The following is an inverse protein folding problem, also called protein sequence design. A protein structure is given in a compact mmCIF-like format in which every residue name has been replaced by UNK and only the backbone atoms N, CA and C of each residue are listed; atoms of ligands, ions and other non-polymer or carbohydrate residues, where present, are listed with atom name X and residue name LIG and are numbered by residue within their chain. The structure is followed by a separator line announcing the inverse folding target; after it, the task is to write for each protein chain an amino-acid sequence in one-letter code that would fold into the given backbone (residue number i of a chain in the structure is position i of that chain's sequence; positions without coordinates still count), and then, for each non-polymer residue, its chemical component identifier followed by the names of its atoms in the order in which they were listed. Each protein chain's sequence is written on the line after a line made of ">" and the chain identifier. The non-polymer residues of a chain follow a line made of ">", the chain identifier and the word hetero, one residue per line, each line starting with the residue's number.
data_IF_316522089682
#
_entry.id   IF_316522089682
#
_cell.length_a   1.000
_cell.length_b   1.000
_cell.length_c   1.000
_cell.angle_alpha   90.00
_cell.angle_beta   90.00
_cell.angle_gamma   90.00
#
_symmetry.space_group_name_H-M   'P 1'
#
loop_
_entity.id
_entity.type
_entity.pdbx_description
1 polymer ?
#
# COMPACT_ATOMS: atom_id res chain seq x y z
N UNK A 1 68.70 -83.00 -8.87
CA UNK A 1 69.13 -84.38 -7.97
C UNK A 1 67.61 -84.41 -7.56
N UNK A 2 67.03 -85.69 -8.34
CA UNK A 2 65.83 -86.54 -8.04
C UNK A 2 64.18 -85.48 -7.47
N UNK A 3 63.26 -85.47 -8.57
CA UNK A 3 62.26 -86.26 -8.04
C UNK A 3 61.30 -85.97 -6.81
N UNK A 4 60.08 -85.57 -7.78
CA UNK A 4 58.87 -86.03 -7.98
C UNK A 4 58.03 -86.67 -7.17
N UNK A 5 57.16 -86.35 -6.95
CA UNK A 5 55.80 -87.02 -6.38
C UNK A 5 55.51 -88.02 -5.39
N UNK A 6 54.82 -87.83 -4.79
CA UNK A 6 53.57 -88.27 -3.35
C UNK A 6 53.04 -87.71 -2.20
N UNK A 7 52.23 -87.23 -2.59
CA UNK A 7 51.20 -86.58 -1.22
C UNK A 7 50.07 -85.79 -1.71
N UNK A 8 49.97 -85.66 -3.34
CA UNK A 8 48.33 -85.43 -3.18
C UNK A 8 47.29 -86.36 -3.63
N UNK A 9 46.70 -86.39 -2.14
CA UNK A 9 45.53 -87.39 -1.67
C UNK A 9 44.62 -86.92 -0.50
N UNK A 10 45.25 -85.24 0.04
CA UNK A 10 43.94 -85.17 0.65
C UNK A 10 43.52 -83.90 -0.29
N UNK A 11 42.63 -84.44 -1.02
CA UNK A 11 41.51 -83.28 -1.31
C UNK A 11 40.14 -83.94 -0.89
N UNK A 12 40.18 -84.18 0.56
CA UNK A 12 38.31 -83.96 1.04
C UNK A 12 38.57 -83.89 2.05
N UNK A 13 37.14 -83.04 2.50
CA UNK A 13 36.61 -82.20 3.74
C UNK A 13 36.64 -80.52 3.89
N UNK A 14 36.83 -79.55 2.90
CA UNK A 14 36.81 -78.51 2.83
C UNK A 14 35.56 -77.87 2.73
N UNK A 15 34.41 -78.66 2.58
CA UNK A 15 32.87 -78.42 1.97
C UNK A 15 32.07 -78.15 2.89
N UNK A 16 31.45 -78.82 4.09
CA UNK A 16 30.18 -78.64 4.26
C UNK A 16 30.36 -78.15 5.83
N UNK A 17 30.69 -77.82 6.35
CA UNK A 17 30.44 -76.04 7.83
C UNK A 17 30.78 -75.17 7.23
N UNK A 18 29.96 -74.60 6.08
CA UNK A 18 29.33 -73.20 5.97
C UNK A 18 27.77 -73.40 5.79
N UNK A 19 27.27 -73.50 7.21
CA UNK A 19 26.09 -73.28 7.43
C UNK A 19 25.52 -72.74 8.55
N UNK A 20 25.49 -71.77 9.35
CA UNK A 20 24.12 -70.76 9.08
C UNK A 20 24.35 -69.42 9.82
N UNK A 21 25.96 -69.05 9.62
CA UNK A 21 26.13 -67.51 10.30
C UNK A 21 26.37 -66.16 9.29
N UNK A 22 25.99 -66.36 8.15
CA UNK A 22 26.38 -65.35 7.03
C UNK A 22 25.16 -64.75 6.70
N UNK A 23 24.01 -65.39 6.59
CA UNK A 23 22.68 -64.69 5.84
C UNK A 23 21.88 -63.91 6.38
N UNK A 24 22.31 -63.40 7.88
CA UNK A 24 21.54 -62.45 8.96
C UNK A 24 22.28 -61.09 8.20
N UNK A 25 23.85 -61.15 8.83
CA UNK A 25 24.22 -59.99 8.77
C UNK A 25 24.69 -58.99 7.78
N UNK A 26 24.25 -60.07 6.37
CA UNK A 26 24.62 -58.94 5.23
C UNK A 26 22.65 -58.68 4.72
N UNK A 27 21.76 -58.96 5.33
CA UNK A 27 20.57 -58.65 5.15
C UNK A 27 19.96 -57.36 6.13
N UNK A 28 21.02 -57.60 7.20
CA UNK A 28 20.71 -56.80 7.98
C UNK A 28 21.55 -55.03 7.73
N UNK A 29 22.38 -55.45 7.26
CA UNK A 29 23.49 -54.21 6.75
C UNK A 29 23.07 -53.97 5.19
N UNK A 30 22.80 -54.51 4.48
CA UNK A 30 21.49 -53.87 3.02
C UNK A 30 20.69 -53.05 3.68
N UNK A 31 19.65 -53.53 4.58
CA UNK A 31 18.01 -52.89 5.12
C UNK A 31 18.44 -51.95 6.07
N UNK A 32 19.79 -51.78 6.97
CA UNK A 32 20.53 -50.63 7.43
C UNK A 32 20.97 -49.81 5.97
N UNK A 33 21.45 -49.76 5.11
CA UNK A 33 21.90 -48.62 4.01
C UNK A 33 20.95 -48.48 2.99
N UNK A 34 19.89 -49.50 3.13
CA UNK A 34 18.57 -48.42 2.65
C UNK A 34 17.71 -47.37 3.39
N UNK A 35 17.85 -48.15 4.73
CA UNK A 35 17.00 -47.18 5.57
C UNK A 35 17.71 -45.81 5.41
N UNK A 36 19.18 -45.93 5.60
CA UNK A 36 19.90 -44.54 5.51
C UNK A 36 20.29 -43.78 4.58
N UNK A 37 19.66 -44.71 3.50
CA UNK A 37 19.40 -43.92 1.95
C UNK A 37 18.26 -43.20 2.20
N UNK A 38 17.17 -44.06 2.52
CA UNK A 38 15.77 -43.18 2.30
C UNK A 38 15.71 -42.49 3.32
N UNK A 39 16.34 -42.11 4.76
CA UNK A 39 16.54 -40.87 5.92
C UNK A 39 16.97 -40.07 5.20
N UNK A 40 17.95 -40.00 4.00
CA UNK A 40 18.70 -39.13 3.51
C UNK A 40 17.98 -38.30 2.09
N UNK A 41 17.32 -39.12 1.51
CA UNK A 41 16.32 -38.52 0.44
C UNK A 41 15.28 -37.95 1.14
N UNK A 42 14.52 -38.71 2.54
CA UNK A 42 13.47 -37.77 3.30
C UNK A 42 14.05 -35.73 3.65
N UNK A 43 15.44 -35.95 4.45
CA UNK A 43 16.08 -35.34 4.59
C UNK A 43 16.20 -33.85 3.85
N UNK A 44 16.51 -34.43 2.55
CA UNK A 44 16.52 -33.63 1.37
C UNK A 44 15.19 -33.05 0.74
N UNK A 45 14.58 -33.67 0.81
CA UNK A 45 13.06 -33.19 0.52
C UNK A 45 12.21 -32.68 1.40
N UNK A 46 12.73 -32.82 2.22
CA UNK A 46 12.05 -31.62 3.53
C UNK A 46 12.60 -30.20 3.46
N UNK A 47 14.31 -30.43 2.96
CA UNK A 47 15.42 -29.08 3.09
C UNK A 47 14.26 -28.64 1.76
N UNK A 48 14.07 -28.74 0.70
CA UNK A 48 13.58 -28.51 -0.46
C UNK A 48 12.29 -27.77 -0.40
N UNK A 49 11.46 -28.49 0.22
CA UNK A 49 9.83 -28.07 0.69
C UNK A 49 10.04 -26.51 1.78
N UNK A 50 10.83 -26.58 2.57
CA UNK A 50 11.04 -25.51 3.74
C UNK A 50 11.40 -24.39 2.32
N UNK A 51 12.81 -24.65 1.96
CA UNK A 51 13.01 -23.60 0.63
C UNK A 51 12.09 -23.09 -0.25
N UNK A 52 11.67 -23.55 -0.66
CA UNK A 52 10.24 -22.82 -1.62
C UNK A 52 8.92 -22.32 -0.39
N UNK A 53 8.65 -22.76 0.71
CA UNK A 53 7.91 -22.10 1.62
C UNK A 53 9.05 -20.76 1.73
N UNK A 54 9.81 -20.47 2.22
CA UNK A 54 10.75 -19.44 2.61
C UNK A 54 10.61 -18.73 1.21
N UNK A 55 11.12 -18.92 0.14
CA UNK A 55 11.18 -18.51 -1.26
C UNK A 55 9.17 -17.88 -1.45
N UNK A 56 8.55 -18.12 -1.69
CA UNK A 56 7.56 -18.23 -1.51
C UNK A 56 7.13 -16.62 0.12
N UNK A 57 7.19 -17.13 1.04
CA UNK A 57 7.25 -16.35 1.97
C UNK A 57 7.88 -15.18 1.50
N UNK A 58 9.43 -14.55 1.01
CA UNK A 58 9.46 -13.37 0.25
C UNK A 58 8.99 -13.10 -0.43
N UNK A 59 8.65 -13.30 -1.57
CA UNK A 59 7.87 -13.21 -2.12
C UNK A 59 6.66 -12.72 -2.08
N UNK A 60 5.62 -13.13 -1.18
CA UNK A 60 4.70 -12.42 -0.46
C UNK A 60 4.95 -11.33 0.51
N UNK A 61 6.18 -11.22 1.27
CA UNK A 61 6.43 -9.94 2.01
C UNK A 61 7.20 -8.86 1.18
N UNK A 62 7.80 -9.66 0.18
CA UNK A 62 8.06 -8.29 -1.14
C UNK A 62 6.78 -8.22 -1.76
N UNK A 63 5.69 -8.46 -2.14
CA UNK A 63 4.62 -8.13 -2.25
C UNK A 63 3.79 -6.96 -1.22
N UNK A 64 4.10 -7.04 0.08
CA UNK A 64 3.00 -5.98 0.73
C UNK A 64 4.16 -4.96 0.83
N UNK A 65 5.68 -4.87 0.85
CA UNK A 65 6.26 -4.12 1.02
C UNK A 65 6.53 -3.40 -0.60
N UNK A 66 6.53 -4.12 -1.86
CA UNK A 66 6.23 -3.30 -2.95
C UNK A 66 5.03 -2.76 -3.48
N UNK A 67 4.02 -3.01 -2.39
CA UNK A 67 2.49 -2.45 -2.70
C UNK A 67 3.00 -0.69 -1.97
N UNK A 68 3.85 -1.07 -1.15
CA UNK A 68 4.01 0.39 0.30
C UNK A 68 5.06 1.00 -0.62
N UNK A 69 5.87 0.45 -1.64
CA UNK A 69 7.03 1.37 -2.10
C UNK A 69 6.97 1.20 -3.69
N UNK A 70 5.33 0.57 -4.25
CA UNK A 70 4.93 1.05 -5.83
C UNK A 70 4.22 2.38 -5.60
N UNK A 71 3.35 2.34 -4.34
CA UNK A 71 2.56 3.63 -4.09
C UNK A 71 3.58 5.05 -3.95
N UNK A 72 4.39 4.73 -3.42
CA UNK A 72 5.12 5.60 -2.79
C UNK A 72 5.86 6.37 -4.59
N UNK A 73 6.42 5.32 -5.13
CA UNK A 73 7.22 5.59 -6.44
C UNK A 73 6.19 6.14 -7.15
N UNK A 74 4.65 6.06 -7.15
CA UNK A 74 3.98 6.68 -7.93
C UNK A 74 4.00 7.95 -7.87
N UNK A 75 3.48 7.96 -6.72
CA UNK A 75 3.32 9.59 -5.93
C UNK A 75 4.75 11.01 -6.11
N UNK A 76 6.16 10.01 -6.22
CA UNK A 76 7.02 10.85 -6.09
C UNK A 76 7.58 10.74 -7.72
N UNK A 77 7.19 9.94 -8.67
CA UNK A 77 7.44 10.16 -10.30
C UNK A 77 6.38 11.25 -10.88
N UNK A 78 5.02 10.67 -10.07
CA UNK A 78 4.36 12.33 -10.40
C UNK A 78 4.77 13.95 -9.72
N UNK A 79 5.39 13.53 -8.45
CA UNK A 79 5.61 15.01 -7.90
C UNK A 79 6.88 15.19 -9.15
N UNK A 80 8.08 14.39 -8.86
CA UNK A 80 9.10 14.83 -9.69
C UNK A 80 8.98 14.89 -11.44
N UNK A 81 7.46 14.53 -12.30
CA UNK A 81 7.23 14.57 -13.45
C UNK A 81 6.57 16.33 -13.49
N UNK A 82 5.71 17.25 -12.25
CA UNK A 82 5.75 18.42 -11.86
C UNK A 82 6.52 19.53 -11.79
N UNK A 83 7.85 19.40 -11.14
CA UNK A 83 9.00 19.97 -11.24
C UNK A 83 9.49 20.10 -12.61
N UNK A 84 9.59 19.05 -13.56
CA UNK A 84 10.33 18.85 -14.58
C UNK A 84 9.72 19.68 -15.47
N UNK A 85 8.59 20.07 -15.42
CA UNK A 85 7.02 20.47 -16.89
C UNK A 85 7.10 21.75 -16.28
N UNK A 86 7.50 22.40 -14.96
CA UNK A 86 7.70 23.91 -14.69
C UNK A 86 9.00 24.43 -15.08
N UNK A 87 10.23 23.77 -14.73
CA UNK A 87 11.72 24.62 -15.22
C UNK A 87 11.84 24.35 -16.73
N UNK A 88 11.21 23.49 -17.72
CA UNK A 88 11.16 23.66 -19.28
C UNK A 88 10.05 25.21 -19.56
N UNK A 89 9.10 25.40 -18.83
CA UNK A 89 8.33 25.81 -19.72
C UNK A 89 8.84 27.29 -19.46
N UNK A 90 9.88 27.65 -18.26
CA UNK A 90 10.34 29.48 -18.47
C UNK A 90 11.27 29.60 -19.35
N UNK A 91 11.79 29.65 -19.81
CA UNK A 91 12.77 29.51 -20.52
C UNK A 91 12.94 29.99 -22.64
N UNK A 92 11.81 28.97 -22.63
CA UNK A 92 11.76 29.64 -24.26
C UNK A 92 10.15 30.00 -25.01
N UNK A 93 10.18 31.12 -25.25
CA UNK A 93 8.60 31.78 -25.68
C UNK A 93 7.58 31.90 -25.04
N UNK A 94 7.56 33.38 -24.63
CA UNK A 94 6.64 34.11 -24.22
C UNK A 94 6.31 34.52 -26.14
N UNK A 95 5.66 33.62 -26.44
CA UNK A 95 4.92 33.65 -28.21
C UNK A 95 4.18 32.40 -28.10
N UNK A 96 3.25 31.96 -27.12
CA UNK A 96 2.02 31.10 -27.41
C UNK A 96 1.59 30.98 -26.15
N UNK A 97 0.89 31.91 -25.19
CA UNK A 97 0.39 30.98 -23.97
C UNK A 97 -0.58 30.58 -24.32
N UNK A 98 -0.51 29.61 -24.18
CA UNK A 98 -1.57 28.14 -24.49
C UNK A 98 -2.45 28.38 -23.28
N UNK A 99 -4.04 29.35 -23.60
CA UNK A 99 -4.87 29.38 -23.01
C UNK A 99 -5.92 28.12 -22.81
N UNK A 100 -5.16 28.05 -21.80
CA UNK A 100 -6.38 27.25 -21.01
C UNK A 100 -8.25 26.83 -21.27
N UNK A 101 -8.06 25.88 -22.05
CA UNK A 101 -9.83 26.06 -22.87
C UNK A 101 -10.61 25.07 -22.00
N UNK A 102 -10.39 24.39 -21.09
CA UNK A 102 -11.07 23.34 -20.42
C UNK A 102 -12.23 23.58 -19.51
N UNK A 103 -13.25 23.03 -19.55
CA UNK A 103 -14.25 23.47 -18.73
C UNK A 103 -13.94 24.18 -17.27
N UNK A 104 -12.95 23.48 -16.76
CA UNK A 104 -12.63 23.70 -15.34
C UNK A 104 -11.82 25.30 -15.35
N UNK A 105 -10.56 25.28 -16.21
CA UNK A 105 -10.46 26.92 -16.62
C UNK A 105 -11.55 27.83 -16.86
N UNK A 106 -12.27 27.51 -17.47
CA UNK A 106 -13.40 28.93 -17.74
C UNK A 106 -14.51 28.84 -16.93
N UNK A 107 -14.26 27.57 -15.54
CA UNK A 107 -14.95 28.21 -14.61
C UNK A 107 -14.35 28.76 -13.65
N UNK A 108 -12.80 28.79 -13.55
CA UNK A 108 -12.42 29.48 -12.87
C UNK A 108 -11.99 30.50 -13.03
N UNK A 109 -11.90 31.00 -14.56
CA UNK A 109 -11.61 32.17 -14.89
C UNK A 109 -12.83 32.81 -14.64
N UNK A 110 -14.21 32.54 -15.03
CA UNK A 110 -15.42 32.90 -14.56
C UNK A 110 -15.42 33.48 -13.38
N UNK A 111 -15.70 32.51 -11.82
CA UNK A 111 -15.90 33.18 -10.96
C UNK A 111 -14.68 34.36 -10.43
N UNK A 112 -13.12 34.17 -10.87
CA UNK A 112 -12.44 34.97 -10.56
C UNK A 112 -12.83 36.22 -11.36
N UNK A 113 -12.91 36.39 -12.27
CA UNK A 113 -13.95 37.84 -13.16
C UNK A 113 -15.05 38.02 -12.38
N UNK A 114 -15.49 36.96 -12.02
CA UNK A 114 -16.92 38.02 -11.55
C UNK A 114 -16.29 38.91 -9.84
N UNK A 115 -15.18 38.25 -9.38
CA UNK A 115 -14.77 38.95 -8.64
C UNK A 115 -14.27 40.15 -8.39
N UNK A 116 -13.59 40.44 -9.65
CA UNK A 116 -12.88 41.74 -10.28
C UNK A 116 -14.01 42.89 -9.92
N UNK A 117 -13.50 44.14 -10.13
CA UNK A 117 -14.12 45.28 -10.29
C UNK A 117 -13.26 45.91 -11.12
N UNK A 118 -13.55 45.94 -12.47
CA UNK A 118 -12.19 46.49 -13.41
C UNK A 118 -12.31 47.93 -13.45
N UNK A 119 -13.37 49.15 -12.90
CA UNK A 119 -13.26 50.19 -12.66
C UNK A 119 -12.41 51.25 -11.58
N UNK A 120 -11.73 49.76 -10.90
CA UNK A 120 -10.99 50.28 -10.04
C UNK A 120 -9.30 50.21 -10.73
N UNK A 121 -8.62 51.06 -10.48
CA UNK A 121 -7.08 50.82 -10.70
C UNK A 121 -6.92 49.79 -9.71
N UNK A 122 -6.04 48.90 -10.15
CA UNK A 122 -5.56 47.35 -8.97
C UNK A 122 -4.09 48.67 -8.36
N UNK A 123 -3.19 49.82 -8.98
CA UNK A 123 -2.12 50.44 -8.53
C UNK A 123 -2.87 51.36 -7.65
N UNK A 124 -3.88 51.94 -7.17
CA UNK A 124 -4.60 52.38 -6.34
C UNK A 124 -5.37 51.75 -5.58
N UNK A 125 -6.18 50.85 -5.70
CA UNK A 125 -6.72 49.78 -4.12
C UNK A 125 -6.71 48.21 -5.19
N UNK A 126 -5.95 47.78 -5.09
CA UNK A 126 -5.99 46.38 -5.33
C UNK A 126 -6.79 45.12 -4.33
N UNK A 127 -7.50 45.66 -3.50
CA UNK A 127 -8.50 45.11 -2.35
C UNK A 127 -10.06 45.40 -3.53
N UNK A 128 -10.01 46.36 -3.95
CA UNK A 128 -11.45 46.94 -4.21
C UNK A 128 -11.07 46.62 -5.61
N UNK A 129 -10.30 46.22 -6.07
CA UNK A 129 -9.85 45.80 -7.93
C UNK A 129 -10.66 44.54 -7.74
N UNK A 130 -9.62 43.48 -7.00
CA UNK A 130 -9.67 42.47 -6.83
C UNK A 130 -10.72 41.73 -6.68
N UNK A 131 -11.55 42.06 -5.35
CA UNK A 131 -12.59 41.60 -4.22
C UNK A 131 -13.82 42.33 -4.64
N UNK A 132 -13.75 43.86 -5.36
CA UNK A 132 -14.81 44.83 -5.23
C UNK A 132 -16.44 43.98 -6.19
N UNK A 133 -16.01 43.42 -6.91
CA UNK A 133 -16.91 42.28 -7.50
C UNK A 133 -17.64 41.31 -6.51
N UNK A 134 -17.02 40.65 -5.90
CA UNK A 134 -17.33 39.84 -4.92
C UNK A 134 -18.47 40.54 -4.04
N UNK A 135 -17.80 41.67 -3.24
CA UNK A 135 -18.56 42.56 -2.47
C UNK A 135 -19.95 43.12 -2.53
N UNK A 136 -19.95 43.30 -3.76
CA UNK A 136 -21.27 43.73 -4.57
C UNK A 136 -21.95 42.93 -4.58
N UNK A 137 -21.83 41.87 -4.65
CA UNK A 137 -22.84 40.63 -5.00
C UNK A 137 -23.13 39.53 -3.30
N UNK A 138 -22.13 40.21 -2.92
CA UNK A 138 -22.34 39.21 -1.02
C UNK A 138 -22.87 40.37 -0.69
N UNK A 139 -23.46 40.95 0.12
CA UNK A 139 -23.95 42.06 1.14
C UNK A 139 -24.13 41.55 2.42
N UNK A 140 -23.12 41.94 3.25
CA UNK A 140 -22.67 41.54 4.45
C UNK A 140 -24.45 41.64 5.64
N UNK A 141 -24.31 39.75 6.15
CA UNK A 141 -25.90 40.02 6.73
C UNK A 141 -25.70 41.26 8.00
N UNK A 142 -26.63 41.21 8.52
CA UNK A 142 -26.37 42.45 9.56
C UNK A 142 -26.02 41.97 10.58
N UNK A 143 -26.21 40.52 11.39
CA UNK A 143 -25.40 39.98 12.46
C UNK A 143 -24.51 39.04 12.01
N UNK A 144 -23.30 39.10 11.16
CA UNK A 144 -22.41 38.24 11.32
C UNK A 144 -21.13 39.15 11.12
N UNK A 145 -20.58 38.44 12.33
CA UNK A 145 -19.65 39.18 13.12
C UNK A 145 -18.28 38.71 11.79
N UNK A 146 -17.97 37.67 11.03
CA UNK A 146 -17.31 37.54 10.00
C UNK A 146 -17.92 37.46 8.55
N UNK A 147 -17.35 38.09 7.48
CA UNK A 147 -17.99 37.87 6.16
C UNK A 147 -17.06 37.95 4.95
N UNK A 148 -17.24 36.88 4.28
CA UNK A 148 -16.19 36.89 3.07
C UNK A 148 -16.49 35.28 2.69
N UNK A 149 -15.40 35.09 1.55
CA UNK A 149 -15.30 33.49 0.98
C UNK A 149 -15.46 32.66 1.96
N UNK A 150 -14.37 32.47 2.71
CA UNK A 150 -14.15 31.22 4.10
C UNK A 150 -15.70 30.90 5.01
N UNK A 151 -16.20 32.02 5.23
CA UNK A 151 -17.48 32.30 5.89
C UNK A 151 -18.60 31.20 4.83
N UNK A 152 -18.55 31.44 3.35
CA UNK A 152 -19.31 30.86 2.71
C UNK A 152 -19.19 29.44 2.50
N UNK A 153 -17.89 29.25 2.37
CA UNK A 153 -17.23 27.76 1.91
C UNK A 153 -17.87 27.00 3.31
N UNK A 154 -17.30 27.74 4.98
CA UNK A 154 -17.61 26.84 6.08
C UNK A 154 -19.09 26.40 5.94
N UNK A 155 -20.15 27.15 5.83
CA UNK A 155 -21.35 27.27 5.92
C UNK A 155 -21.57 26.34 4.38
N UNK A 156 -21.57 26.31 3.48
CA UNK A 156 -21.46 25.28 2.36
C UNK A 156 -20.83 24.10 2.57
N UNK A 157 -19.98 23.76 3.67
CA UNK A 157 -19.55 22.63 3.84
C UNK A 157 -20.26 21.48 5.30
N UNK A 158 -20.65 22.77 5.80
CA UNK A 158 -22.10 22.83 6.88
C UNK A 158 -23.79 22.02 5.98
N UNK A 159 -23.88 22.46 5.03
CA UNK A 159 -24.96 21.80 4.07
C UNK A 159 -24.63 21.01 3.16
N UNK A 160 -23.08 20.33 2.80
CA UNK A 160 -22.82 18.89 2.50
C UNK A 160 -22.83 18.01 3.26
N UNK A 161 -22.16 18.48 4.50
CA UNK A 161 -22.64 17.44 6.00
C UNK A 161 -23.60 17.21 6.13
N UNK A 162 -24.65 18.20 5.94
CA UNK A 162 -26.30 17.89 6.42
C UNK A 162 -26.65 17.33 5.17
N UNK A 163 -27.00 16.94 3.52
CA UNK A 163 -26.66 16.66 2.66
C UNK A 163 -26.70 15.03 2.89
N UNK A 164 -25.17 14.70 3.28
CA UNK A 164 -25.02 13.43 3.55
C UNK A 164 -25.22 12.77 4.77
N UNK A 165 -26.20 13.17 5.63
CA UNK A 165 -26.73 13.03 6.84
C UNK A 165 -25.76 12.78 7.63
N UNK A 166 -24.71 13.33 7.87
CA UNK A 166 -23.63 13.23 8.82
C UNK A 166 -24.04 13.38 10.07
N UNK A 167 -25.05 13.41 10.38
CA UNK A 167 -25.83 13.26 12.32
C UNK A 167 -26.25 11.74 12.09
N UNK A 168 -26.59 11.08 11.13
CA UNK A 168 -26.89 10.05 11.30
C UNK A 168 -25.66 8.35 11.31
N UNK A 169 -25.07 9.36 10.60
CA UNK A 169 -23.57 8.52 10.76
C UNK A 169 -23.06 8.96 12.22
N UNK A 170 -23.37 9.73 12.58
CA UNK A 170 -22.74 9.96 14.13
C UNK A 170 -23.63 9.17 14.94
N UNK A 171 -24.87 9.12 15.17
CA UNK A 171 -26.02 8.34 15.67
C UNK A 171 -25.63 6.69 15.47
N UNK A 172 -25.03 6.44 14.77
CA UNK A 172 -25.27 4.50 14.10
C UNK A 172 -24.28 3.82 14.84
N UNK A 173 -24.30 3.17 15.84
CA UNK A 173 -23.40 2.24 16.00
C UNK A 173 -22.37 1.14 14.94
N UNK A 174 -21.29 1.38 14.82
CA UNK A 174 -20.42 0.76 14.22
C UNK A 174 -19.21 0.01 15.21
N UNK A 175 -19.34 -1.42 15.38
CA UNK A 175 -18.29 -2.11 15.56
C UNK A 175 -16.58 -1.74 15.75
N UNK A 176 -16.65 -1.47 14.12
CA UNK A 176 -15.29 -1.21 13.25
C UNK A 176 -14.63 0.26 13.86
N UNK A 177 -15.65 1.09 14.03
CA UNK A 177 -15.42 2.41 14.43
C UNK A 177 -13.87 2.52 15.50
N UNK A 178 -12.90 3.43 14.74
CA UNK A 178 -11.74 4.01 15.62
C UNK A 178 -12.00 4.31 16.60
N UNK A 179 -11.13 4.46 17.95
CA UNK A 179 -11.40 5.32 18.87
C UNK A 179 -11.45 6.90 18.74
N UNK A 180 -11.14 7.17 17.90
CA UNK A 180 -11.19 8.64 17.45
C UNK A 180 -12.46 8.49 17.06
N UNK A 181 -13.36 7.96 15.82
CA UNK A 181 -14.70 7.66 15.73
C UNK A 181 -15.27 8.18 16.41
N UNK A 182 -15.12 6.90 17.60
CA UNK A 182 -16.40 6.92 18.93
C UNK A 182 -16.52 7.96 19.61
N UNK A 183 -15.21 8.56 19.96
CA UNK A 183 -15.03 9.65 20.55
C UNK A 183 -15.95 11.08 19.82
N UNK A 184 -15.53 11.37 18.89
CA UNK A 184 -16.34 12.22 18.31
C UNK A 184 -17.92 11.79 17.78
N UNK A 185 -18.37 10.72 17.82
CA UNK A 185 -19.71 10.04 18.05
C UNK A 185 -20.44 10.73 19.33
N UNK A 186 -19.71 9.79 20.63
CA UNK A 186 -20.19 10.37 21.96
C UNK A 186 -20.17 12.10 22.08
N UNK A 187 -19.14 12.75 21.72
CA UNK A 187 -18.90 14.45 21.71
C UNK A 187 -20.54 14.96 21.08
N UNK A 188 -20.91 14.04 19.80
CA UNK A 188 -21.98 14.89 19.11
C UNK A 188 -22.99 14.48 19.94
N UNK A 189 -23.12 13.31 20.02
CA UNK A 189 -24.73 12.66 20.90
C UNK A 189 -24.71 13.65 22.59
N UNK A 190 -23.73 13.82 23.02
CA UNK A 190 -23.73 14.97 24.20
C UNK A 190 -24.14 16.43 23.82
N UNK A 191 -24.34 16.56 22.25
CA UNK A 191 -24.28 17.94 22.22
C UNK A 191 -25.92 17.76 21.60
N UNK A 192 -26.17 16.94 21.31
CA UNK A 192 -27.61 16.90 20.60
C UNK A 192 -28.83 16.51 21.31
N UNK A 193 -28.51 16.16 22.11
CA UNK A 193 -29.22 15.41 23.30
C UNK A 193 -29.71 16.92 24.08
N UNK A 194 -31.23 17.43 23.81
CA UNK A 194 -31.25 18.63 24.18
C UNK A 194 -32.05 18.86 25.32
N UNK A 195 -33.11 17.32 25.64
CA UNK A 195 -33.36 17.29 26.50
C UNK A 195 -33.01 17.22 28.26
N UNK A 196 -31.50 17.44 28.01
CA UNK A 196 -30.94 18.36 29.36
C UNK A 196 -30.45 19.80 29.72
N UNK A 197 -31.28 20.69 28.88
CA UNK A 197 -30.99 21.99 28.80
C UNK A 197 -31.96 22.32 29.08
#
# INVERSE_FOLDING_TARGET
>A
MSEENAKAREEFTEEDTKMNGSGKNRRDEKTLKENKILKIIVFILIILVIALIIALLVVAMRKKQVYSYFRIKDVVEHFLMVENRIIKSEISEIEDLDICNSNLCKQIAKNLHSSLNLSVDPCDDFYAFSCGGWVKTHPRPPNAHQWGQMVLMDKENKEKLADIKFSDLLEEEDNYDSSAVRMAKDYYAACSNLDFI
#
